data_IF_223147722829
#
_entry.id   IF_223147722829
#
_cell.length_a   1.000
_cell.length_b   1.000
_cell.length_c   1.000
_cell.angle_alpha   90.00
_cell.angle_beta   90.00
_cell.angle_gamma   90.00
#
_symmetry.space_group_name_H-M   'P 1'
#
loop_
_entity.id
_entity.type
_entity.pdbx_description
1 polymer ?
#
# COMPACT_ATOMS: atom_id res chain seq x y z
N UNK A 1 0.46 -3.35 -29.50
CA UNK A 1 0.49 -4.02 -28.30
C UNK A 1 0.88 -3.01 -27.71
N UNK A 2 1.36 -2.04 -26.93
CA UNK A 2 1.88 -1.15 -25.85
C UNK A 2 1.77 -1.45 -25.02
N UNK A 3 0.72 -2.46 -24.44
CA UNK A 3 0.07 -2.29 -22.70
C UNK A 3 0.85 -3.10 -21.92
N UNK A 4 1.98 -3.59 -22.32
CA UNK A 4 2.71 -4.73 -21.67
C UNK A 4 3.66 -4.14 -20.67
N UNK A 5 4.32 -3.05 -21.25
CA UNK A 5 5.45 -2.14 -20.64
C UNK A 5 5.25 -1.07 -19.94
N UNK A 6 3.87 -0.16 -20.52
CA UNK A 6 2.83 0.10 -19.21
C UNK A 6 2.68 -0.71 -18.13
N UNK A 7 1.69 -2.02 -18.14
CA UNK A 7 1.47 -2.59 -17.31
C UNK A 7 2.54 -2.92 -16.59
N UNK A 8 3.60 -3.28 -16.78
CA UNK A 8 4.54 -3.91 -16.16
C UNK A 8 5.65 -2.45 -14.88
N UNK A 9 5.56 -1.29 -15.92
CA UNK A 9 5.97 -0.27 -15.06
C UNK A 9 4.79 0.31 -13.90
N UNK A 10 3.63 0.04 -14.11
CA UNK A 10 2.76 0.56 -13.52
C UNK A 10 2.83 -0.31 -11.71
N UNK A 11 2.50 -2.05 -12.28
CA UNK A 11 2.87 -3.04 -11.02
C UNK A 11 4.22 -2.69 -9.98
N UNK A 12 5.30 -2.54 -11.18
CA UNK A 12 6.10 -2.01 -10.43
C UNK A 12 6.28 -0.99 -9.51
N UNK A 13 5.79 0.64 -9.59
CA UNK A 13 5.61 1.22 -9.05
C UNK A 13 4.31 1.25 -8.32
N UNK A 14 3.68 0.58 -8.11
CA UNK A 14 2.41 -0.10 -7.35
C UNK A 14 3.44 -0.90 -6.21
N UNK A 15 3.86 -1.53 -6.30
CA UNK A 15 5.11 -2.62 -5.64
C UNK A 15 5.93 -1.41 -4.52
N UNK A 16 6.18 -0.12 -5.27
CA UNK A 16 6.96 0.78 -4.51
C UNK A 16 6.14 1.49 -3.16
N UNK A 17 5.23 1.93 -3.77
CA UNK A 17 3.72 2.56 -3.21
C UNK A 17 3.40 1.59 -1.76
N UNK A 18 3.23 0.38 -1.89
CA UNK A 18 2.60 -0.29 -0.61
C UNK A 18 3.82 -0.16 0.14
N UNK A 19 5.14 -1.05 -0.13
CA UNK A 19 6.07 -1.12 0.36
C UNK A 19 6.54 0.23 1.30
N UNK A 20 6.76 1.71 0.88
CA UNK A 20 6.48 2.57 1.36
C UNK A 20 5.19 3.01 2.50
N UNK A 21 3.86 2.51 2.23
CA UNK A 21 2.87 2.70 3.41
C UNK A 21 3.27 1.77 4.28
N UNK A 22 3.98 0.32 4.17
CA UNK A 22 3.83 -0.99 5.29
C UNK A 22 5.23 -0.73 6.14
N UNK A 23 6.19 0.30 5.13
CA UNK A 23 7.24 0.27 5.76
C UNK A 23 6.65 1.83 7.12
N UNK A 24 6.34 2.93 6.57
CA UNK A 24 6.05 3.85 6.93
C UNK A 24 4.93 3.60 8.15
N UNK A 25 3.97 2.93 8.42
CA UNK A 25 3.44 2.32 9.42
C UNK A 25 4.58 1.56 10.28
N UNK A 26 5.08 0.49 10.03
CA UNK A 26 5.88 0.18 10.82
C UNK A 26 6.67 1.22 11.64
N UNK A 27 7.49 2.30 11.24
CA UNK A 27 8.34 2.92 11.80
C UNK A 27 7.33 4.10 12.82
N UNK A 28 6.65 4.40 11.92
CA UNK A 28 5.34 4.89 12.90
C UNK A 28 4.99 4.53 14.24
N UNK A 29 4.48 3.06 14.20
CA UNK A 29 3.96 2.45 15.15
C UNK A 29 5.47 2.28 16.04
N UNK A 30 6.72 1.63 15.36
CA UNK A 30 7.74 1.57 16.34
C UNK A 30 8.22 2.36 17.11
N UNK A 31 8.41 3.84 16.68
CA UNK A 31 8.73 5.17 17.51
C UNK A 31 7.62 5.33 18.66
N UNK A 32 5.88 5.36 18.09
CA UNK A 32 5.52 6.19 18.84
C UNK A 32 4.51 4.97 19.85
N UNK A 33 4.77 3.87 19.53
CA UNK A 33 4.10 2.67 20.70
C UNK A 33 5.23 2.08 21.27
N UNK A 34 6.65 2.35 20.96
CA UNK A 34 7.74 1.46 21.99
C UNK A 34 7.57 0.11 21.89
N UNK A 35 7.21 -0.26 20.93
CA UNK A 35 7.04 -1.99 21.21
C UNK A 35 7.08 -2.27 19.69
N UNK A 36 8.54 -2.53 19.30
CA UNK A 36 8.84 -2.86 17.80
C UNK A 36 8.16 -4.33 17.29
N UNK A 37 7.93 -4.87 18.49
CA UNK A 37 6.94 -6.63 18.11
C UNK A 37 5.73 -6.71 17.53
N UNK A 38 5.23 -5.59 18.42
CA UNK A 38 3.47 -5.55 18.68
C UNK A 38 3.47 -4.60 17.32
N UNK A 39 4.29 -4.01 16.98
CA UNK A 39 3.82 -2.46 15.71
C UNK A 39 4.24 -3.37 14.15
N UNK A 40 5.03 -4.16 14.47
CA UNK A 40 5.39 -5.33 13.08
C UNK A 40 4.12 -6.23 12.89
N UNK A 41 3.77 -6.78 14.32
CA UNK A 41 3.25 -7.81 14.56
C UNK A 41 1.50 -7.50 13.59
N UNK A 42 1.23 -6.09 13.77
CA UNK A 42 -0.13 -5.24 13.60
C UNK A 42 0.04 -4.93 12.21
N UNK A 43 1.28 -4.63 11.90
CA UNK A 43 1.28 -4.44 10.32
C UNK A 43 1.24 -5.54 9.48
N UNK A 44 1.80 -6.04 9.84
CA UNK A 44 1.99 -8.16 9.04
C UNK A 44 0.68 -8.54 9.13
N UNK A 45 -0.13 -8.57 10.35
CA UNK A 45 -1.14 -9.54 10.10
C UNK A 45 -2.23 -8.35 9.64
N UNK A 46 -2.50 -7.15 9.81
CA UNK A 46 -3.27 -6.20 9.29
C UNK A 46 -3.27 -6.27 7.71
N UNK A 47 -1.80 -6.06 7.64
CA UNK A 47 -1.76 -5.61 6.13
C UNK A 47 -2.15 -7.12 5.11
N UNK A 48 -1.89 -8.22 5.77
CA UNK A 48 -2.25 -10.28 5.00
C UNK A 48 -3.84 -9.51 4.94
N UNK A 49 -4.27 -9.37 6.45
CA UNK A 49 -5.74 -9.45 6.52
C UNK A 49 -6.57 -8.77 5.55
N UNK A 50 -6.23 -7.63 5.12
CA UNK A 50 -6.54 -6.49 4.22
C UNK A 50 -6.15 -6.95 3.65
N UNK A 51 -5.17 -7.09 2.39
CA UNK A 51 -4.96 -7.64 0.98
C UNK A 51 -5.79 -8.92 1.28
N UNK A 52 -5.99 -9.69 1.80
CA UNK A 52 -6.90 -10.95 1.43
C UNK A 52 -8.37 -10.53 1.42
N UNK A 53 -8.80 -9.89 2.03
CA UNK A 53 -9.97 -9.15 1.99
C UNK A 53 -10.08 -8.20 0.84
N UNK A 54 -9.18 -8.02 0.14
CA UNK A 54 -9.32 -6.98 -1.39
C UNK A 54 -9.47 -8.00 -2.10
N UNK A 55 -7.89 -8.81 -1.86
CA UNK A 55 -8.68 -9.60 -2.71
C UNK A 55 -10.08 -10.73 -3.16
N UNK A 56 -10.21 -11.49 -1.77
CA UNK A 56 -11.38 -11.83 -1.73
C UNK A 56 -12.95 -10.96 -2.67
N UNK A 57 -13.00 -9.55 -2.13
CA UNK A 57 -13.73 -8.37 -2.84
C UNK A 57 -13.58 -8.18 -3.86
N UNK A 58 -12.82 -8.17 -4.73
CA UNK A 58 -12.16 -7.81 -5.83
C UNK A 58 -13.25 -9.01 -6.65
N UNK A 59 -13.11 -10.57 -6.47
CA UNK A 59 -13.42 -11.55 -7.08
C UNK A 59 -14.80 -11.22 -7.01
N UNK A 60 -15.67 -11.20 -6.21
CA UNK A 60 -17.16 -11.11 -6.12
C UNK A 60 -17.98 -9.45 -6.78
N UNK A 61 -17.28 -8.76 -6.89
CA UNK A 61 -17.82 -7.54 -7.25
C UNK A 61 -17.79 -7.29 -8.82
N UNK A 62 -18.73 -7.05 -9.44
CA UNK A 62 -19.45 -6.38 -10.31
C UNK A 62 -20.22 -4.80 -10.12
N UNK A 63 -19.48 -4.61 -9.34
CA UNK A 63 -19.52 -3.12 -8.13
C UNK A 63 -18.73 -1.90 -9.00
N UNK A 64 -19.27 -0.95 -9.22
CA UNK A 64 -18.12 0.15 -9.48
C UNK A 64 -17.24 0.43 -8.67
N UNK A 65 -17.11 0.56 -7.30
CA UNK A 65 -16.80 1.52 -5.99
C UNK A 65 -15.41 -0.05 -5.77
N UNK A 66 -15.80 -0.80 -6.31
CA UNK A 66 -14.18 -1.50 -5.72
C UNK A 66 -13.54 -2.20 -7.11
N UNK A 67 -13.89 -1.45 -8.05
CA UNK A 67 -13.36 -1.85 -9.56
C UNK A 67 -13.14 -0.31 -9.45
N UNK A 68 -13.23 0.45 -8.70
CA UNK A 68 -12.50 2.12 -9.15
C UNK A 68 -11.18 2.34 -8.86
N UNK A 69 -10.34 2.00 -9.71
CA UNK A 69 -9.07 2.47 -9.50
C UNK A 69 -8.68 3.90 -9.12
N UNK A 70 -9.17 4.51 -8.80
CA UNK A 70 -9.04 6.05 -8.31
C UNK A 70 -9.42 6.03 -7.03
N UNK A 71 -10.12 4.96 -6.39
CA UNK A 71 -10.43 4.73 -4.86
C UNK A 71 -9.47 4.18 -3.84
N UNK A 72 -8.71 3.45 -4.41
CA UNK A 72 -7.92 2.48 -3.80
C UNK A 72 -6.63 3.10 -2.65
N UNK A 73 -5.55 3.78 -4.08
CA UNK A 73 -4.47 4.16 -3.50
C UNK A 73 -4.61 5.71 -2.93
N UNK A 74 -6.01 6.33 -3.10
CA UNK A 74 -6.04 7.58 -1.78
C UNK A 74 -6.50 7.28 -0.82
N UNK A 75 -7.76 6.18 -0.73
CA UNK A 75 -7.91 5.66 0.42
C UNK A 75 -6.89 5.03 1.57
N UNK A 76 -6.10 4.47 1.61
CA UNK A 76 -4.72 3.67 1.63
C UNK A 76 -4.05 4.52 2.17
N UNK A 77 -4.33 5.91 1.38
CA UNK A 77 -2.78 7.24 1.78
C UNK A 77 -3.64 7.70 3.14
N UNK A 78 -5.03 7.86 2.56
CA UNK A 78 -5.81 8.84 3.62
C UNK A 78 -5.69 7.67 5.20
N UNK A 79 -5.86 6.48 4.95
CA UNK A 79 -5.66 5.54 6.12
C UNK A 79 -4.38 5.78 6.87
N UNK A 80 -3.16 6.00 6.06
CA UNK A 80 -1.84 6.19 6.41
C UNK A 80 -2.00 7.55 6.78
N UNK A 81 -2.27 8.75 6.78
CA UNK A 81 -2.07 9.82 7.36
C UNK A 81 -2.90 9.61 8.34
N UNK A 82 -4.14 9.84 8.59
CA UNK A 82 -4.91 8.86 9.87
C UNK A 82 -4.24 8.52 10.70
N UNK A 83 -3.48 7.21 10.27
CA UNK A 83 -2.82 6.93 11.38
C UNK A 83 -1.68 7.29 12.16
N UNK A 84 -0.89 7.81 11.12
CA UNK A 84 0.39 8.88 11.01
C UNK A 84 -0.33 9.99 12.16
N UNK A 85 -1.48 10.85 12.35
CA UNK A 85 -2.18 12.10 12.77
C UNK A 85 -2.65 11.47 14.43
N UNK A 86 -3.07 10.27 14.47
CA UNK A 86 -3.53 9.60 15.83
C UNK A 86 -1.84 9.60 16.68
N UNK A 87 -1.13 8.53 15.90
CA UNK A 87 -0.01 7.97 16.74
C UNK A 87 0.84 9.38 16.98
N UNK A 88 0.82 10.86 16.62
CA UNK A 88 1.18 12.17 16.93
C UNK A 88 0.92 12.59 18.12
N UNK A 89 -0.97 12.56 17.93
CA UNK A 89 -1.96 12.98 18.82
C UNK A 89 -1.82 12.18 19.82
N UNK A 90 -1.75 10.70 20.12
CA UNK A 90 -1.81 9.85 21.14
C UNK A 90 -0.53 9.09 21.09
N UNK A 91 0.44 9.70 21.23
CA UNK A 91 1.98 8.63 21.71
C UNK A 91 1.60 7.30 22.36
N UNK A 92 2.24 6.67 22.49
CA UNK A 92 2.46 5.80 23.56
C UNK A 92 0.96 4.97 24.05
N UNK A 93 0.11 5.43 23.42
CA UNK A 93 -1.50 4.00 23.58
C UNK A 93 -1.82 3.45 23.22
N UNK A 94 -1.35 2.10 23.71
CA UNK A 94 -1.59 0.84 23.06
C UNK A 94 -2.93 0.25 22.94
N UNK A 95 -3.87 1.08 23.26
CA UNK A 95 -5.36 1.01 23.06
C UNK A 95 -6.02 0.87 22.11
N UNK A 96 -5.15 1.73 21.49
CA UNK A 96 -5.14 2.42 19.52
C UNK A 96 -4.67 1.26 18.56
N UNK A 97 -4.19 0.19 18.87
CA UNK A 97 -3.33 -0.75 18.22
C UNK A 97 -4.63 -1.52 17.23
N UNK A 98 -5.60 -1.78 17.75
CA UNK A 98 -6.87 -2.17 16.78
C UNK A 98 -7.15 -1.01 15.70
N UNK A 99 -7.32 0.36 15.83
CA UNK A 99 -7.27 1.80 15.41
C UNK A 99 -6.81 1.50 14.11
N UNK A 100 -5.08 1.70 14.77
CA UNK A 100 -3.70 1.71 13.63
C UNK A 100 -4.21 0.12 13.11
N UNK A 101 -4.61 -0.81 13.04
CA UNK A 101 -4.83 -2.33 12.20
C UNK A 101 -5.49 -2.08 11.75
N UNK A 102 -6.83 -1.64 11.90
CA UNK A 102 -7.50 -1.59 10.81
C UNK A 102 -7.48 -0.22 9.66
N UNK A 103 -6.25 0.94 9.47
CA UNK A 103 -5.86 1.68 8.52
C UNK A 103 -4.86 1.24 8.08
N UNK A 104 -3.92 0.26 8.52
CA UNK A 104 -3.25 -0.86 7.65
C UNK A 104 -4.13 -1.84 6.85
N UNK A 105 -5.07 -2.53 7.52
CA UNK A 105 -5.85 -3.42 6.39
C UNK A 105 -6.64 -2.71 5.60
N UNK A 106 -7.26 -1.10 5.96
CA UNK A 106 -7.72 -0.72 4.71
C UNK A 106 -6.41 -0.25 3.47
N UNK A 107 -5.13 0.27 3.80
CA UNK A 107 -4.27 0.17 2.98
C UNK A 107 -3.68 -1.00 2.34
N UNK A 108 -3.60 -2.31 2.85
CA UNK A 108 -3.39 -3.38 2.60
C UNK A 108 -4.73 -3.88 1.61
N UNK A 109 -5.70 -3.82 1.64
CA UNK A 109 -6.98 -3.95 1.04
C UNK A 109 -6.62 -3.58 -0.29
N UNK A 110 -6.08 -2.39 -0.46
CA UNK A 110 -6.01 -1.54 -1.69
C UNK A 110 -4.87 -2.70 -2.88
N UNK A 111 -3.86 -3.09 -2.06
CA UNK A 111 -3.08 -4.24 -2.86
C UNK A 111 -3.84 -5.65 -3.26
N UNK A 112 -4.36 -5.88 -2.25
CA UNK A 112 -5.67 -7.58 -2.39
C UNK A 112 -6.11 -6.80 -3.79
N UNK A 113 -6.84 -6.11 -4.11
CA UNK A 113 -7.67 -5.64 -5.16
C UNK A 113 -6.84 -5.29 -5.89
N UNK A 114 -5.79 -4.47 -6.44
CA UNK A 114 -5.17 -4.20 -7.14
C UNK A 114 -4.30 -5.85 -7.93
N UNK A 115 -4.22 -6.87 -7.33
CA UNK A 115 -3.98 -7.85 -7.69
C UNK A 115 -5.61 -8.45 -8.18
N UNK A 116 -6.61 -8.62 -7.79
CA UNK A 116 -7.89 -9.15 -8.90
C UNK A 116 -8.11 -8.54 -9.60
N UNK A 117 -7.74 -6.88 -9.62
CA UNK A 117 -7.97 -6.09 -11.16
C UNK A 117 -6.78 -6.54 -12.10
N UNK A 118 -5.83 -6.46 -11.63
CA UNK A 118 -4.61 -6.38 -12.64
C UNK A 118 -4.48 -8.10 -13.11
N UNK A 119 -4.97 -9.11 -12.71
CA UNK A 119 -4.84 -10.87 -12.95
C UNK A 119 -4.95 -10.63 -14.43
N UNK A 120 -5.40 -10.07 -15.25
CA UNK A 120 -5.81 -10.20 -16.38
C UNK A 120 -5.17 -9.59 -17.70
N UNK A 121 -4.73 -8.18 -17.08
CA UNK A 121 -3.57 -7.50 -17.73
C UNK A 121 -2.03 -8.18 -18.09
N UNK A 122 -1.73 -9.50 -17.28
CA UNK A 122 -0.76 -9.63 -17.03
C UNK A 122 -0.94 -11.31 -17.84
N UNK A 123 -0.89 -11.88 -18.85
CA UNK A 123 -1.50 -13.48 -19.09
C UNK A 123 -1.19 -14.54 -17.68
N UNK A 124 0.46 -13.88 -17.61
CA UNK A 124 0.65 -14.65 -16.39
C UNK A 124 0.78 -14.20 -14.94
N UNK A 125 -0.25 -14.80 -13.91
CA UNK A 125 -0.35 -13.90 -12.67
C UNK A 125 1.35 -13.87 -12.08
N UNK A 126 2.16 -14.62 -12.80
CA UNK A 126 3.19 -14.91 -11.99
C UNK A 126 4.38 -13.47 -12.63
N UNK A 127 4.12 -12.86 -13.96
CA UNK A 127 4.44 -12.14 -14.37
C UNK A 127 4.25 -10.99 -13.43
N UNK A 128 2.65 -10.45 -12.86
CA UNK A 128 1.91 -9.33 -12.16
C UNK A 128 3.10 -9.66 -11.05
N UNK A 129 3.11 -10.52 -10.42
CA UNK A 129 4.04 -10.52 -9.24
C UNK A 129 5.41 -10.42 -9.55
N UNK A 130 5.86 -10.80 -10.16
CA UNK A 130 7.30 -10.42 -10.50
C UNK A 130 7.67 -8.93 -10.76
N UNK A 131 6.92 -8.28 -11.81
CA UNK A 131 6.98 -6.79 -11.48
C UNK A 131 6.83 -6.27 -9.96
N UNK A 132 5.32 -6.28 -9.54
CA UNK A 132 5.25 -5.75 -8.16
C UNK A 132 6.01 -6.11 -7.15
N UNK A 133 6.11 -6.95 -6.88
CA UNK A 133 7.48 -8.00 -6.01
C UNK A 133 9.21 -6.85 -5.99
N UNK A 134 9.33 -7.14 -7.43
CA UNK A 134 10.90 -6.09 -7.88
C UNK A 134 10.54 -5.01 -6.95
N UNK A 135 9.26 -4.23 -7.35
CA UNK A 135 9.58 -2.74 -7.01
C UNK A 135 8.85 -2.66 -5.40
N UNK A 136 8.14 -3.77 -4.91
CA UNK A 136 8.18 -3.82 -3.51
C UNK A 136 9.50 -3.76 -2.61
N UNK A 137 10.06 -4.91 -2.94
CA UNK A 137 11.54 -5.36 -2.45
C UNK A 137 12.35 -3.69 -2.19
N UNK A 138 12.29 -2.83 -3.66
CA UNK A 138 12.98 -1.80 -4.00
C UNK A 138 12.34 -0.65 -3.09
N UNK A 139 11.29 -0.33 -2.94
CA UNK A 139 10.30 0.42 -1.50
C UNK A 139 11.03 0.53 -1.01
N UNK A 140 11.23 -0.76 0.04
CA UNK A 140 11.23 -1.27 1.24
C UNK A 140 13.00 -0.89 1.52
N UNK A 141 13.77 -0.89 0.91
CA UNK A 141 15.18 -0.33 0.19
C UNK A 141 15.19 1.11 0.60
N UNK A 142 14.30 2.18 -0.05
CA UNK A 142 14.44 3.06 -0.43
C UNK A 142 13.65 3.68 1.37
N UNK A 143 12.33 2.98 1.29
CA UNK A 143 11.43 3.26 2.37
C UNK A 143 12.83 3.20 3.66
N UNK A 144 13.14 2.25 4.10
CA UNK A 144 14.62 1.82 4.82
C UNK A 144 15.50 2.91 4.92
N UNK A 145 16.15 3.34 4.05
CA UNK A 145 17.11 4.20 4.21
C UNK A 145 16.57 5.73 4.22
N UNK A 146 15.77 5.83 3.35
CA UNK A 146 14.76 7.24 3.58
C UNK A 146 14.72 7.62 4.76
N UNK A 147 13.86 6.54 5.96
CA UNK A 147 13.80 6.84 7.51
C UNK A 147 14.76 7.42 8.04
N UNK A 148 15.97 6.45 7.83
CA UNK A 148 17.70 6.66 8.29
C UNK A 148 18.00 8.08 8.01
N UNK A 149 17.72 8.28 6.81
CA UNK A 149 19.14 9.64 6.12
C UNK A 149 17.84 11.13 6.11
N UNK A 150 16.39 10.70 6.09
CA UNK A 150 15.60 11.78 6.36
C UNK A 150 14.04 11.42 7.31
N UNK A 151 14.72 10.60 7.95
CA UNK A 151 13.42 10.77 9.63
C UNK A 151 12.46 10.61 8.77
N UNK A 152 11.11 11.03 10.11
CA UNK A 152 9.85 11.55 9.82
C UNK A 152 9.28 12.15 8.28
N UNK A 153 10.43 13.21 8.15
CA UNK A 153 9.68 13.86 6.88
C UNK A 153 9.76 12.76 5.62
N UNK A 154 10.45 12.10 5.05
CA UNK A 154 10.51 10.90 4.34
C UNK A 154 9.75 10.13 4.29
N UNK A 155 9.54 9.83 5.41
CA UNK A 155 7.73 8.40 5.74
C UNK A 155 6.62 9.18 5.22
N UNK A 156 6.14 10.61 6.19
CA UNK A 156 5.09 10.74 5.33
C UNK A 156 4.81 11.64 4.11
N UNK A 157 6.34 12.18 3.50
CA UNK A 157 6.12 12.41 2.19
C UNK A 157 6.35 11.69 1.13
N UNK A 158 6.98 10.11 1.07
CA UNK A 158 7.16 9.18 0.24
C UNK A 158 6.11 8.63 -0.39
N UNK A 159 5.05 8.30 0.29
CA UNK A 159 4.10 7.51 0.07
C UNK A 159 3.01 8.80 -0.40
N UNK A 160 2.80 9.62 -0.50
CA UNK A 160 2.44 10.54 -1.09
C UNK A 160 2.80 11.06 -2.38
N UNK A 161 4.03 11.16 -2.79
CA UNK A 161 4.63 11.56 -3.91
C UNK A 161 4.48 10.07 -5.11
N UNK A 162 4.99 8.67 -4.58
CA UNK A 162 4.32 7.84 -5.68
C UNK A 162 2.78 7.75 -5.78
N UNK A 163 1.99 7.71 -4.96
CA UNK A 163 0.69 7.75 -4.71
C UNK A 163 0.01 8.79 -5.81
N UNK A 164 1.14 9.97 -6.00
CA UNK A 164 0.46 11.29 -7.17
C UNK A 164 1.19 10.44 -8.36
N UNK A 165 1.97 9.35 -8.68
CA UNK A 165 2.36 8.93 -9.78
C UNK A 165 1.73 8.05 -10.73
N UNK A 166 1.31 6.69 -8.96
CA UNK A 166 0.52 5.96 -9.67
C UNK A 166 -1.22 5.99 -9.71
N UNK A 167 -1.51 6.68 -9.27
CA UNK A 167 -2.95 7.07 -9.18
C UNK A 167 -3.47 7.36 -10.66
N UNK A 168 -2.27 8.59 -10.90
CA UNK A 168 -3.05 8.66 -12.27
C UNK A 168 -2.61 7.95 -13.72
N UNK A 169 -1.50 6.96 -13.23
CA UNK A 169 -1.42 5.95 -14.22
C UNK A 169 -2.11 4.73 -14.22
N UNK A 170 -2.79 4.15 -12.98
CA UNK A 170 -3.98 3.20 -13.07
C UNK A 170 -5.19 3.76 -14.08
N UNK A 171 -5.33 4.81 -14.06
CA UNK A 171 -6.35 5.18 -15.23
C UNK A 171 -6.08 5.05 -16.32
N UNK A 172 -5.31 5.48 -16.77
CA UNK A 172 -4.39 5.65 -18.16
C UNK A 172 -4.61 4.16 -18.72
N UNK A 173 -4.15 3.28 -17.48
CA UNK A 173 -3.79 1.25 -18.25
C UNK A 173 -5.45 1.19 -18.14
N UNK A 174 -6.46 1.78 -17.53
CA UNK A 174 -7.93 1.28 -17.32
C UNK A 174 -8.55 1.33 -18.28
N UNK A 175 -8.28 2.96 -19.20
CA UNK A 175 -8.73 3.39 -20.55
C UNK A 175 -8.32 2.62 -21.82
N UNK A 176 -7.24 2.23 -21.72
CA UNK A 176 -6.92 0.91 -22.89
C UNK A 176 -6.66 -0.87 -22.45
N UNK A 177 -7.64 -1.13 -21.78
CA UNK A 177 -7.79 -2.78 -21.08
C UNK A 177 -9.42 -2.62 -21.63
#
# INVERSE_FOLDING_TARGET
MNGGRSGARFAFLAGIYFALLQTGYFWGLAVYMTSAYQGFATVTVAWLAGSGLGLFAGRFTGSPVFTNRWFWAPAGLGAFYLSMALLRTHPFDLSLIWAHGSMVAISGAGAGVFFADNRNLFQKTARLFYHENNGFVLGWLVGFAGFVFGGFAFSWLAPAAIAAIVTPMSVKIQRHS
#
